data_IF_729788292167
#
_entry.id   IF_729788292167
#
_cell.length_a   1.000
_cell.length_b   1.000
_cell.length_c   1.000
_cell.angle_alpha   90.00
_cell.angle_beta   90.00
_cell.angle_gamma   90.00
#
_symmetry.space_group_name_H-M   'P 1'
#
loop_
_entity.id
_entity.type
_entity.pdbx_description
1 polymer ?
#
# COMPACT_ATOMS: atom_id res chain seq x y z
N UNK A 1 20.25 -9.96 -1.70
CA UNK A 1 19.86 -9.78 -0.31
C UNK A 1 19.57 -8.30 -0.11
N UNK A 2 20.64 -7.33 -0.21
CA UNK A 2 20.64 -6.37 0.63
C UNK A 2 20.11 -5.47 -0.90
N UNK A 3 20.30 -5.70 -1.88
CA UNK A 3 20.25 -4.82 -3.46
C UNK A 3 18.55 -5.09 -3.76
N UNK A 4 18.22 -6.40 -3.31
CA UNK A 4 16.74 -6.66 -3.56
C UNK A 4 15.90 -5.86 -2.65
N UNK A 5 16.17 -5.64 -1.01
CA UNK A 5 15.64 -5.04 0.02
C UNK A 5 15.55 -3.55 -0.67
N UNK A 6 16.46 -3.08 -1.07
CA UNK A 6 16.69 -1.57 -1.80
C UNK A 6 15.71 -1.27 -2.70
N UNK A 7 15.69 -2.26 -3.64
CA UNK A 7 15.44 -2.37 -5.26
C UNK A 7 13.50 -2.76 -4.82
N UNK A 8 12.87 -3.13 -3.89
CA UNK A 8 11.58 -3.41 -3.41
C UNK A 8 11.15 -2.32 -2.65
N UNK A 9 11.79 -1.62 -1.70
CA UNK A 9 11.59 -0.50 -1.13
C UNK A 9 11.54 0.63 -1.56
N UNK A 10 12.54 0.82 -2.71
CA UNK A 10 12.45 2.02 -3.23
C UNK A 10 11.34 2.01 -4.47
N UNK A 11 10.77 0.77 -5.12
CA UNK A 11 9.60 0.39 -5.65
C UNK A 11 8.60 0.69 -5.30
N UNK A 12 7.91 -0.05 -3.95
CA UNK A 12 7.00 0.20 -2.98
C UNK A 12 6.80 1.91 -2.61
N UNK A 13 7.93 2.36 -2.82
CA UNK A 13 7.98 3.94 -2.17
C UNK A 13 7.19 4.74 -2.98
N UNK A 14 7.97 4.38 -4.19
CA UNK A 14 7.64 5.01 -5.47
C UNK A 14 5.98 5.00 -5.97
N UNK A 15 6.18 4.11 -5.80
CA UNK A 15 4.00 3.22 -6.23
C UNK A 15 3.07 3.67 -4.97
N UNK A 16 3.56 4.11 -3.83
CA UNK A 16 3.00 4.75 -2.65
C UNK A 16 3.15 6.26 -2.59
N UNK A 17 3.92 6.95 -3.52
CA UNK A 17 3.74 8.17 -3.23
C UNK A 17 2.79 8.77 -4.64
N UNK A 18 2.07 8.50 -5.21
CA UNK A 18 0.94 9.58 -5.83
C UNK A 18 -0.38 9.30 -4.85
N UNK A 19 -0.45 8.47 -4.10
CA UNK A 19 -1.20 8.23 -3.38
C UNK A 19 -1.06 9.36 -1.85
N UNK A 20 0.16 9.73 -1.54
CA UNK A 20 0.28 10.84 -0.41
C UNK A 20 0.20 12.16 -0.96
N UNK A 21 -0.11 12.36 -2.35
CA UNK A 21 -0.15 13.87 -3.24
C UNK A 21 -1.13 14.60 -2.59
N UNK A 22 -2.22 14.12 -2.56
CA UNK A 22 -3.37 14.78 -1.98
C UNK A 22 -2.85 15.45 -0.67
N UNK A 23 -2.65 14.40 0.73
CA UNK A 23 -2.08 14.76 1.87
C UNK A 23 -1.07 15.75 1.52
N UNK A 24 0.04 15.57 0.91
CA UNK A 24 1.27 16.87 0.97
C UNK A 24 0.85 17.93 0.45
N UNK A 25 -0.50 18.09 0.01
CA UNK A 25 -1.19 19.44 -1.15
C UNK A 25 -1.98 19.94 0.60
N UNK A 26 -2.67 19.38 1.29
CA UNK A 26 -3.45 19.70 2.41
C UNK A 26 -2.92 20.31 3.20
N UNK A 27 -1.20 19.30 3.69
CA UNK A 27 -0.68 19.87 4.78
C UNK A 27 0.30 20.79 4.23
N UNK A 28 0.61 21.04 3.43
CA UNK A 28 1.25 22.34 2.47
C UNK A 28 -0.04 23.78 2.68
N UNK A 29 -1.18 23.79 2.48
CA UNK A 29 -2.39 24.56 2.07
C UNK A 29 -2.14 24.90 3.70
N UNK A 30 -2.33 23.94 4.81
CA UNK A 30 -2.68 24.36 6.33
C UNK A 30 -1.52 25.40 6.43
N UNK A 31 -0.29 24.66 6.53
CA UNK A 31 0.94 25.09 6.77
C UNK A 31 1.08 26.57 6.57
N UNK A 32 0.76 26.60 5.28
CA UNK A 32 1.18 28.20 4.57
C UNK A 32 -0.01 29.28 5.12
N UNK A 33 -1.48 28.73 5.55
CA UNK A 33 -2.24 29.83 6.29
C UNK A 33 -1.87 30.08 7.54
N UNK A 34 -0.89 29.25 8.42
CA UNK A 34 -0.42 29.13 9.74
C UNK A 34 0.59 30.03 9.62
N UNK A 35 0.39 31.78 9.69
CA UNK A 35 0.72 32.84 9.89
C UNK A 35 2.46 33.08 10.24
N UNK A 36 3.65 32.10 10.17
CA UNK A 36 4.60 31.98 10.53
C UNK A 36 5.77 31.96 9.66
N UNK A 37 5.90 32.59 8.26
CA UNK A 37 7.28 32.70 7.38
C UNK A 37 7.98 32.54 6.99
N UNK A 38 7.73 30.93 7.34
CA UNK A 38 8.76 29.94 6.31
C UNK A 38 8.19 28.65 5.95
N UNK A 39 7.92 27.93 5.15
CA UNK A 39 7.76 26.64 4.71
C UNK A 39 9.00 26.26 5.70
N UNK A 40 8.73 25.70 6.57
CA UNK A 40 9.69 24.49 6.77
C UNK A 40 10.02 23.44 6.22
N UNK A 41 10.57 23.48 4.98
CA UNK A 41 10.55 22.17 4.21
C UNK A 41 10.98 20.97 5.02
N UNK A 42 11.77 21.18 6.00
CA UNK A 42 11.65 20.42 7.15
C UNK A 42 10.47 19.44 7.59
N UNK A 43 9.67 20.24 7.65
CA UNK A 43 8.38 19.73 8.39
C UNK A 43 7.36 18.69 7.25
N UNK A 44 7.72 19.20 6.28
CA UNK A 44 6.62 18.18 4.74
C UNK A 44 7.80 17.00 4.89
N UNK A 45 9.24 17.41 4.67
CA UNK A 45 9.88 15.80 4.66
C UNK A 45 10.19 15.22 6.07
N UNK A 46 9.92 15.53 7.32
CA UNK A 46 9.49 14.69 8.36
C UNK A 46 8.50 13.89 8.32
N UNK A 47 6.86 14.83 7.61
CA UNK A 47 5.73 13.77 7.00
C UNK A 47 6.07 12.71 6.34
N UNK A 48 7.06 13.08 5.17
CA UNK A 48 7.23 12.09 4.81
C UNK A 48 8.19 10.63 4.32
N UNK A 49 8.61 11.27 5.32
CA UNK A 49 9.48 10.53 6.04
C UNK A 49 8.97 9.26 7.24
N UNK A 50 7.80 10.18 7.89
CA UNK A 50 6.78 8.99 9.21
C UNK A 50 6.06 8.39 8.14
N UNK A 51 5.90 8.60 6.49
CA UNK A 51 4.94 7.54 5.68
C UNK A 51 6.23 6.57 5.32
N UNK A 52 7.39 7.22 4.96
CA UNK A 52 8.32 6.03 4.12
C UNK A 52 8.55 4.89 5.54
N UNK A 53 8.54 5.38 7.03
CA UNK A 53 9.13 4.44 8.03
C UNK A 53 8.43 3.31 8.30
N UNK A 54 6.75 3.65 7.59
CA UNK A 54 5.50 2.55 8.10
C UNK A 54 5.64 1.88 6.93
N UNK A 55 6.21 2.41 5.13
CA UNK A 55 6.00 1.19 4.45
C UNK A 55 7.29 0.21 4.04
N UNK A 56 8.41 1.18 4.83
CA UNK A 56 9.52 0.30 5.09
C UNK A 56 9.18 -0.82 5.88
N UNK A 57 8.65 -0.40 7.01
CA UNK A 57 8.17 -1.94 7.84
C UNK A 57 7.51 -3.00 7.26
N UNK A 58 6.63 -2.54 6.60
CA UNK A 58 6.19 -3.76 5.70
C UNK A 58 6.76 -4.01 4.86
N UNK A 59 7.59 -3.40 3.59
CA UNK A 59 8.65 -4.07 3.15
C UNK A 59 9.44 -5.36 3.81
N UNK A 60 9.86 -4.88 5.11
CA UNK A 60 10.89 -5.87 5.79
C UNK A 60 9.94 -7.67 6.21
N UNK A 61 8.50 -7.03 6.52
CA UNK A 61 7.41 -8.02 6.68
C UNK A 61 7.60 -8.96 5.36
N UNK A 62 7.66 -8.62 4.15
CA UNK A 62 7.07 -9.45 2.87
C UNK A 62 8.64 -9.69 2.94
N UNK A 63 9.85 -9.25 2.56
CA UNK A 63 11.16 -9.62 2.58
C UNK A 63 11.61 -10.96 3.20
N UNK A 64 11.17 -10.83 4.54
CA UNK A 64 11.17 -11.82 5.41
C UNK A 64 10.63 -12.81 5.37
N UNK A 65 9.34 -12.97 4.55
CA UNK A 65 8.41 -13.90 4.10
C UNK A 65 8.72 -14.53 2.97
N UNK A 66 9.39 -13.41 2.18
CA UNK A 66 9.91 -14.54 1.30
C UNK A 66 11.01 -15.29 1.04
N UNK A 67 12.17 -14.71 2.17
CA UNK A 67 13.42 -15.46 2.63
C UNK A 67 12.69 -17.14 3.08
N UNK A 68 11.76 -17.17 3.96
CA UNK A 68 11.86 -18.30 4.41
C UNK A 68 10.26 -19.06 3.74
N UNK A 69 10.06 -18.19 2.68
CA UNK A 69 9.54 -18.95 1.31
C UNK A 69 10.57 -19.73 0.39
N UNK A 70 11.64 -19.12 0.44
CA UNK A 70 13.22 -19.36 -0.48
C UNK A 70 14.11 -20.59 0.57
N UNK A 71 13.87 -20.15 1.57
CA UNK A 71 14.38 -22.02 2.90
C UNK A 71 13.75 -22.56 2.74
N UNK A 72 12.65 -22.79 2.44
CA UNK A 72 11.60 -24.06 2.28
C UNK A 72 11.93 -24.28 0.58
N UNK A 73 11.73 -23.59 -0.05
CA UNK A 73 12.08 -24.34 -1.62
C UNK A 73 13.47 -24.55 -1.65
N UNK A 74 14.35 -24.39 -0.94
CA UNK A 74 15.51 -25.37 -0.68
C UNK A 74 15.99 -26.41 0.32
N UNK A 75 14.59 -26.44 0.77
CA UNK A 75 14.84 -27.89 1.93
C UNK A 75 13.85 -29.01 0.86
N UNK A 76 12.75 -29.05 0.18
CA UNK A 76 11.89 -29.43 -0.31
C UNK A 76 11.85 -29.66 -1.59
N UNK A 77 12.85 -29.24 -2.30
CA UNK A 77 13.17 -29.77 -3.72
C UNK A 77 11.53 -29.43 -4.57
N UNK A 78 10.67 -28.40 -4.08
CA UNK A 78 9.22 -28.10 -5.17
C UNK A 78 9.60 -27.22 -5.73
N UNK A 79 9.64 -27.19 -6.87
CA UNK A 79 9.60 -26.31 -7.94
C UNK A 79 8.44 -24.72 -7.23
N UNK A 80 9.36 -23.78 -6.84
CA UNK A 80 9.07 -22.59 -6.90
C UNK A 80 7.20 -22.39 -7.42
N UNK A 81 7.14 -22.60 -8.73
CA UNK A 81 5.84 -22.40 -9.76
C UNK A 81 4.64 -23.18 -8.98
N UNK A 82 5.14 -24.94 -8.49
CA UNK A 82 4.08 -25.23 -8.11
C UNK A 82 3.21 -25.15 -6.91
N UNK A 83 3.80 -24.17 -5.90
CA UNK A 83 3.60 -23.73 -4.58
C UNK A 83 2.91 -22.25 -4.73
N UNK A 84 3.62 -21.70 -5.81
CA UNK A 84 2.74 -20.60 -5.84
C UNK A 84 1.50 -20.67 -6.79
N UNK A 85 1.57 -21.45 -7.56
CA UNK A 85 0.24 -22.19 -8.19
C UNK A 85 -0.98 -22.69 -7.23
N UNK A 86 -0.63 -22.83 -6.21
CA UNK A 86 -1.28 -23.29 -5.00
C UNK A 86 -1.84 -22.73 -4.31
N UNK A 87 -0.78 -21.68 -4.08
CA UNK A 87 -1.30 -20.86 -2.78
C UNK A 87 -1.99 -19.27 -3.62
N UNK A 88 -1.13 -19.09 -4.43
CA UNK A 88 -1.85 -17.64 -5.52
C UNK A 88 -3.52 -17.83 -5.22
N UNK A 89 -4.23 -19.04 -5.55
CA UNK A 89 -5.94 -18.41 -5.71
C UNK A 89 -6.42 -18.10 -4.42
N UNK A 90 -5.97 -19.39 -3.63
CA UNK A 90 -6.51 -18.56 -1.95
C UNK A 90 -6.11 -17.03 -1.57
N UNK A 91 -5.39 -16.73 -2.17
CA UNK A 91 -4.64 -15.29 -1.66
C UNK A 91 -5.53 -14.20 -2.45
N UNK A 92 -5.98 -14.76 -4.00
CA UNK A 92 -6.83 -14.06 -4.62
C UNK A 92 -7.80 -13.93 -4.20
N UNK A 93 -8.63 -14.71 -3.76
CA UNK A 93 -10.23 -14.78 -3.08
C UNK A 93 -9.39 -13.87 -1.91
N UNK A 94 -9.07 -13.87 -0.94
CA UNK A 94 -9.07 -13.71 0.00
C UNK A 94 -9.05 -12.04 0.01
N UNK A 95 -7.82 -11.66 -1.05
CA UNK A 95 -7.65 -10.22 -1.17
C UNK A 95 -9.15 -9.74 -1.88
N UNK A 96 -9.66 -10.35 -2.64
CA UNK A 96 -10.88 -10.06 -3.38
C UNK A 96 -12.02 -9.81 -2.40
N UNK A 97 -12.31 -10.94 -1.36
CA UNK A 97 -13.17 -10.71 -0.15
C UNK A 97 -12.51 -9.65 1.17
N UNK A 98 -11.95 -9.32 1.07
CA UNK A 98 -10.92 -7.87 1.76
C UNK A 98 -11.38 -6.75 0.88
N UNK A 99 -11.44 -6.97 -0.48
CA UNK A 99 -11.79 -5.46 -1.35
C UNK A 99 -13.03 -5.33 -0.96
N UNK A 100 -14.06 -6.35 -0.77
CA UNK A 100 -15.29 -5.77 -0.81
C UNK A 100 -16.06 -5.66 0.54
N UNK A 101 -15.01 -5.71 2.02
CA UNK A 101 -15.33 -5.75 3.13
C UNK A 101 -15.67 -4.09 3.36
N UNK A 102 -16.53 -3.78 4.61
CA UNK A 102 -16.85 -2.07 4.95
C UNK A 102 -16.10 -1.70 5.36
N UNK A 103 -15.01 -2.83 5.69
CA UNK A 103 -13.81 -2.51 6.84
C UNK A 103 -12.14 -1.44 5.52
N UNK A 104 -12.20 -2.12 4.36
CA UNK A 104 -11.27 -1.69 3.47
C UNK A 104 -12.19 -0.01 2.79
N UNK A 105 -13.79 -0.14 2.37
CA UNK A 105 -14.08 0.80 2.51
C UNK A 105 -14.32 2.08 3.59
N UNK A 106 -14.33 1.57 4.32
CA UNK A 106 -13.69 3.16 5.67
C UNK A 106 -12.64 3.74 5.86
N UNK A 107 -11.54 2.47 5.65
CA UNK A 107 -10.12 3.18 5.56
C UNK A 107 -10.06 4.01 4.35
N UNK A 108 -10.56 3.27 3.17
CA UNK A 108 -10.59 4.33 1.97
C UNK A 108 -11.27 5.61 1.80
N UNK A 109 -11.90 5.60 2.66
CA UNK A 109 -12.69 7.19 2.82
C UNK A 109 -12.08 7.58 3.75
N UNK A 110 -10.94 7.26 4.71
CA UNK A 110 -10.05 8.18 5.69
C UNK A 110 -8.93 8.31 4.71
N UNK A 111 -8.82 7.51 4.40
CA UNK A 111 -7.36 7.84 3.32
C UNK A 111 -7.67 9.21 2.22
N UNK A 112 -9.05 9.39 2.08
CA UNK A 112 -9.31 10.48 0.84
C UNK A 112 -9.58 12.00 1.52
N UNK A 113 -9.81 11.65 2.74
CA UNK A 113 -10.63 12.92 3.29
C UNK A 113 -9.15 13.49 4.58
N UNK A 114 -8.10 13.99 3.79
CA UNK A 114 -7.32 14.82 4.64
C UNK A 114 -7.54 16.08 5.46
N UNK A 115 -8.48 16.46 4.98
CA UNK A 115 -9.02 18.00 5.61
C UNK A 115 -9.53 17.72 7.05
N UNK A 116 -10.53 16.16 7.03
CA UNK A 116 -11.34 16.42 8.13
C UNK A 116 -10.16 15.63 9.34
N UNK A 117 -9.09 15.09 8.85
CA UNK A 117 -8.12 14.63 9.82
C UNK A 117 -7.03 16.14 10.58
N UNK A 118 -6.53 16.62 9.66
CA UNK A 118 -5.70 17.85 9.80
C UNK A 118 -7.17 19.28 10.53
N UNK A 119 -8.02 18.96 10.34
CA UNK A 119 -8.76 19.81 11.62
C UNK A 119 -8.91 19.35 12.56
N UNK A 120 -9.06 18.49 12.58
CA UNK A 120 -9.38 17.77 13.96
C UNK A 120 -8.62 17.36 14.81
N UNK A 121 -7.13 17.26 14.57
CA UNK A 121 -5.78 16.48 14.90
C UNK A 121 -4.45 16.56 14.74
N UNK A 122 -4.67 18.51 14.46
CA UNK A 122 -3.40 19.57 13.66
C UNK A 122 -2.63 19.09 14.70
N UNK A 123 -1.11 18.54 14.87
CA UNK A 123 0.02 18.33 15.80
C UNK A 123 1.27 19.55 15.09
N UNK A 124 1.64 20.61 16.17
CA UNK A 124 2.40 21.51 15.86
C UNK A 124 3.90 20.60 16.11
N UNK A 125 4.73 21.27 15.11
CA UNK A 125 6.13 20.76 14.99
C UNK A 125 6.71 19.92 14.36
N UNK A 126 7.89 19.55 14.81
CA UNK A 126 8.72 18.83 13.69
C UNK A 126 7.88 16.95 13.80
N UNK A 127 7.67 16.49 15.79
CA UNK A 127 7.25 15.20 15.54
C UNK A 127 5.92 15.33 15.35
N UNK A 128 5.10 16.15 15.57
CA UNK A 128 3.54 16.51 14.82
C UNK A 128 3.73 15.75 13.22
N UNK A 129 4.70 16.80 13.01
CA UNK A 129 4.44 16.39 11.19
C UNK A 129 4.95 14.86 10.85
N UNK A 130 5.83 14.37 11.45
CA UNK A 130 6.53 12.65 11.79
C UNK A 130 5.27 11.83 11.93
N UNK A 131 4.97 12.53 13.50
CA UNK A 131 3.48 11.33 13.62
C UNK A 131 2.03 11.72 12.91
N UNK A 132 1.88 12.97 12.13
CA UNK A 132 0.82 12.93 11.34
C UNK A 132 1.12 12.46 9.98
N UNK A 133 2.42 11.80 9.35
CA UNK A 133 2.85 10.89 8.54
C UNK A 133 2.72 9.71 8.44
N UNK A 134 3.27 9.36 9.54
CA UNK A 134 3.15 7.91 10.29
C UNK A 134 1.73 7.18 10.07
N UNK A 135 0.79 7.93 10.72
CA UNK A 135 -0.75 7.67 11.03
C UNK A 135 -1.24 7.73 9.61
N UNK A 136 -1.15 8.12 8.56
CA UNK A 136 -1.31 8.18 7.31
C UNK A 136 -1.00 6.89 6.47
N UNK A 137 0.53 6.97 6.45
CA UNK A 137 0.73 6.03 6.13
C UNK A 137 0.20 4.55 7.16
N UNK A 138 0.01 4.06 8.03
CA UNK A 138 -0.60 3.06 8.72
C UNK A 138 -2.34 2.68 7.93
N UNK A 139 -2.93 3.98 7.81
CA UNK A 139 -4.82 3.61 7.10
C UNK A 139 -3.46 3.19 5.53
N UNK A 140 -2.88 3.91 4.74
CA UNK A 140 -2.85 3.60 3.72
C UNK A 140 -2.05 1.95 2.83
N UNK A 141 -1.48 1.98 4.30
CA UNK A 141 -1.12 0.77 4.03
C UNK A 141 -2.67 -0.17 4.61
N UNK A 142 -3.32 -0.15 5.33
CA UNK A 142 -4.31 -0.87 5.72
C UNK A 142 -5.54 -0.57 5.15
N UNK A 143 -5.59 0.02 4.05
CA UNK A 143 -6.32 0.07 3.14
C UNK A 143 -5.70 -0.85 1.67
N UNK A 144 -4.19 -1.11 1.31
CA UNK A 144 -3.63 -1.46 0.48
C UNK A 144 -3.06 -2.76 0.32
N UNK A 145 -2.60 -3.12 1.69
CA UNK A 145 -1.59 -4.43 1.97
C UNK A 145 -2.30 -5.30 1.34
N UNK A 146 -3.58 -5.39 1.53
CA UNK A 146 -4.51 -7.20 0.44
C UNK A 146 -4.22 -7.17 -1.12
N UNK A 147 -4.14 -5.88 -1.53
CA UNK A 147 -3.63 -5.70 -2.99
C UNK A 147 -1.58 -5.87 -2.89
N UNK A 148 -1.15 -5.66 -1.93
CA UNK A 148 0.39 -5.34 -2.31
C UNK A 148 0.74 -7.12 -1.95
N UNK A 149 -0.40 -8.20 -1.17
CA UNK A 149 0.11 -9.21 -0.69
C UNK A 149 -0.36 -10.38 -2.20
N UNK A 150 -1.60 -9.96 -2.64
CA UNK A 150 -1.58 -10.24 -4.32
C UNK A 150 -0.75 -9.88 -4.88
N UNK A 151 -0.03 -8.57 -5.35
CA UNK A 151 0.96 -8.86 -6.23
C UNK A 151 2.03 -9.51 -5.79
N UNK A 152 2.40 -10.03 -4.55
CA UNK A 152 3.48 -11.24 -4.02
C UNK A 152 3.34 -12.30 -3.96
N UNK A 153 2.10 -12.56 -3.85
CA UNK A 153 1.32 -14.50 -4.38
C UNK A 153 1.94 -14.67 -5.56
N UNK A 154 1.69 -13.62 -6.65
CA UNK A 154 1.06 -13.95 -7.73
C UNK A 154 2.78 -13.91 -8.22
N UNK A 155 3.55 -13.78 -7.81
CA UNK A 155 5.41 -14.25 -7.84
C UNK A 155 5.73 -12.82 -9.10
N UNK A 156 5.00 -12.21 -9.54
CA UNK A 156 5.28 -11.32 -10.57
C UNK A 156 6.26 -10.23 -10.19
N UNK A 157 7.17 -10.35 -10.27
CA UNK A 157 8.48 -9.08 -10.16
C UNK A 157 8.72 -8.53 -11.26
N UNK A 158 7.36 -8.59 -12.21
CA UNK A 158 7.19 -7.90 -13.82
C UNK A 158 6.71 -6.88 -13.73
N UNK A 159 7.49 -5.71 -14.24
CA UNK A 159 7.15 -4.20 -14.32
C UNK A 159 5.60 -4.25 -14.66
N UNK A 160 4.81 -4.89 -15.51
CA UNK A 160 3.48 -5.44 -15.63
C UNK A 160 2.78 -4.56 -14.41
N UNK A 161 3.26 -5.77 -13.91
CA UNK A 161 2.21 -6.61 -12.90
C UNK A 161 2.54 -5.09 -11.63
N UNK A 162 3.39 -4.40 -11.53
CA UNK A 162 3.90 -2.99 -10.39
C UNK A 162 2.96 -1.79 -11.20
N UNK A 163 3.15 -1.74 -12.38
CA UNK A 163 2.82 -0.59 -12.88
C UNK A 163 0.98 -0.78 -12.55
N UNK A 164 0.64 -2.17 -13.15
CA UNK A 164 -1.03 -2.47 -12.97
C UNK A 164 -1.61 -2.05 -11.46
N UNK A 165 -0.98 -2.24 -10.77
CA UNK A 165 -1.47 -2.48 -9.03
C UNK A 165 -1.04 -0.87 -8.80
N UNK A 166 0.24 -0.18 -8.96
CA UNK A 166 0.12 1.19 -8.85
C UNK A 166 -1.22 1.86 -9.09
N UNK A 167 -1.67 1.81 -10.35
CA UNK A 167 -2.78 2.35 -11.06
C UNK A 167 -4.05 2.02 -10.30
N UNK A 168 -3.91 0.64 -10.43
CA UNK A 168 -5.08 0.43 -10.03
C UNK A 168 -5.47 1.23 -8.05
N UNK A 169 -4.45 1.07 -7.47
CA UNK A 169 -4.36 1.79 -6.11
C UNK A 169 -4.29 3.39 -6.13
N UNK A 170 -3.77 3.77 -7.38
CA UNK A 170 -3.77 5.07 -7.14
C UNK A 170 -5.26 5.21 -7.83
N UNK A 171 -5.82 5.06 -8.80
CA UNK A 171 -7.45 4.69 -9.00
C UNK A 171 -8.34 5.19 -7.99
N UNK A 172 -7.68 4.28 -6.84
CA UNK A 172 -9.06 3.66 -5.60
C UNK A 172 -8.35 4.87 -4.89
N UNK A 173 -6.87 5.69 -4.43
CA UNK A 173 -7.13 6.49 -3.63
C UNK A 173 -7.53 8.22 -4.33
N UNK A 174 -7.85 7.70 -5.50
CA UNK A 174 -7.24 9.38 -6.25
C UNK A 174 -8.61 9.69 -6.36
N UNK A 175 -10.06 9.19 -7.30
CA UNK A 175 -10.65 8.95 -7.58
C UNK A 175 -11.93 9.08 -6.09
N UNK A 176 -13.32 9.90 -6.75
CA UNK A 176 -14.13 9.85 -5.95
C UNK A 176 -14.82 8.99 -5.78
N UNK A 177 -15.26 8.29 -6.59
CA UNK A 177 -15.71 7.07 -6.57
C UNK A 177 -15.03 5.48 -6.38
N UNK A 178 -13.47 5.70 -5.86
CA UNK A 178 -13.02 4.42 -5.96
C UNK A 178 -13.30 3.28 -4.88
N UNK A 179 -14.41 3.67 -4.18
CA UNK A 179 -15.17 2.43 -3.76
C UNK A 179 -15.50 1.35 -4.37
N UNK A 180 -16.53 1.97 -5.46
CA UNK A 180 -16.89 1.25 -6.45
C UNK A 180 -15.79 0.19 -6.99
N UNK A 181 -14.65 1.49 -7.52
CA UNK A 181 -13.62 0.66 -8.57
C UNK A 181 -12.76 -0.37 -7.55
N UNK A 182 -12.50 -0.29 -6.30
CA UNK A 182 -12.35 -0.99 -5.52
C UNK A 182 -12.96 -2.32 -5.65
N UNK A 183 -14.44 -2.16 -4.87
CA UNK A 183 -15.11 -3.62 -5.28
C UNK A 183 -15.56 -4.41 -6.84
N UNK A 184 -14.90 -3.60 -7.87
CA UNK A 184 -15.18 -4.22 -8.76
C UNK A 184 -13.58 -4.96 -9.20
N UNK A 185 -12.46 -4.06 -8.76
CA UNK A 185 -10.93 -5.20 -8.56
C UNK A 185 -11.35 -6.11 -8.28
N UNK A 186 -11.74 -6.03 -6.69
CA UNK A 186 -12.23 -7.31 -5.62
C UNK A 186 -13.23 -8.71 -6.45
N UNK A 187 -13.79 -8.32 -6.92
CA UNK A 187 -14.90 -8.59 -7.67
C UNK A 187 -13.83 -9.48 -8.92
N UNK A 188 -12.89 -9.27 -10.23
CA UNK A 188 -12.20 -9.47 -10.58
C UNK A 188 -10.86 -10.25 -9.99
N UNK A 189 -10.31 -10.05 -9.17
CA UNK A 189 -9.50 -11.07 -8.24
C UNK A 189 -9.97 -11.81 -7.71
N UNK A 190 -11.02 -11.93 -7.06
CA UNK A 190 -12.10 -13.62 -6.63
C UNK A 190 -12.45 -14.23 -7.56
N UNK A 191 -12.98 -13.42 -9.20
CA UNK A 191 -13.63 -14.54 -9.77
C UNK A 191 -12.32 -14.83 -10.48
N UNK A 192 -10.92 -14.16 -10.51
CA UNK A 192 -9.86 -15.20 -11.39
C UNK A 192 -9.28 -15.90 -10.45
N UNK A 193 -9.09 -15.73 -8.87
CA UNK A 193 -8.68 -17.00 -7.80
C UNK A 193 -9.62 -18.15 -8.05
N UNK A 194 -11.01 -17.96 -7.81
CA UNK A 194 -12.23 -19.05 -8.73
C UNK A 194 -11.80 -19.95 -9.82
N UNK A 195 -11.59 -19.03 -10.63
CA UNK A 195 -11.07 -19.87 -12.25
C UNK A 195 -9.85 -20.48 -12.55
N UNK A 196 -8.45 -20.16 -11.62
CA UNK A 196 -7.60 -20.91 -11.19
C UNK A 196 -8.04 -22.14 -10.59
N UNK A 197 -8.00 -22.26 -9.39
CA UNK A 197 -8.69 -23.48 -8.95
C UNK A 197 -9.39 -24.55 -10.18
N UNK A 198 -10.45 -24.31 -10.36
CA UNK A 198 -11.20 -25.00 -11.05
C UNK A 198 -10.52 -25.38 -12.47
N UNK A 199 -9.38 -24.84 -13.32
CA UNK A 199 -8.44 -24.72 -13.93
C UNK A 199 -7.42 -25.74 -14.22
N UNK A 200 -7.06 -26.01 -12.82
CA UNK A 200 -5.85 -27.14 -12.24
C UNK A 200 -6.17 -27.99 -11.87
#
# INVERSE_FOLDING_TARGET
>A
MLIEFFAWMTMMSIMMVPSAYPWIAAFLSISKSSNNGSLKASWVILFILGYIVVWSGFSVLLLFSNFQLDRIFQRTSLNQIDLYSSISPWVLIGVGAYQLTPLKNACLKHCRTPLHYFLAQWKNGPRGALLMGAHHGLFCLGCCWALMLAMFSLGLMSLVWMVLFTLIVSIENLLAQGEVFARLVGAIMMTWGITLILGS
#
